data_IF_659437356943
#
_entry.id   IF_659437356943
#
_cell.length_a   1.000
_cell.length_b   1.000
_cell.length_c   1.000
_cell.angle_alpha   90.00
_cell.angle_beta   90.00
_cell.angle_gamma   90.00
#
_symmetry.space_group_name_H-M   'P 1'
#
loop_
_entity.id
_entity.type
_entity.pdbx_description
1 polymer ?
#
# COMPACT_ATOMS: atom_id res chain seq x y z
N UNK A 1 6.86 -24.87 -58.44
CA UNK A 1 6.03 -23.80 -58.14
C UNK A 1 5.98 -23.23 -56.54
N UNK A 2 6.65 -21.98 -56.70
CA UNK A 2 7.38 -21.51 -55.33
C UNK A 2 6.17 -20.97 -54.49
N UNK A 3 6.69 -21.44 -52.92
CA UNK A 3 5.54 -20.96 -51.47
C UNK A 3 6.68 -19.82 -51.42
N UNK A 4 6.13 -18.38 -51.31
CA UNK A 4 6.81 -17.34 -50.65
C UNK A 4 6.76 -17.29 -49.15
N UNK A 5 7.83 -17.08 -48.85
CA UNK A 5 7.94 -16.89 -47.34
C UNK A 5 7.82 -15.45 -47.13
N UNK A 6 7.07 -15.02 -46.29
CA UNK A 6 7.05 -13.37 -45.99
C UNK A 6 8.04 -13.43 -44.63
N UNK A 7 8.74 -12.09 -44.64
CA UNK A 7 9.70 -12.53 -43.13
C UNK A 7 8.71 -11.42 -42.08
N UNK A 8 9.23 -11.76 -40.88
CA UNK A 8 9.30 -11.18 -39.53
C UNK A 8 8.61 -9.83 -39.69
N UNK A 9 7.16 -10.03 -38.77
CA UNK A 9 6.96 -8.90 -38.36
C UNK A 9 7.46 -8.59 -36.61
N UNK A 10 8.84 -7.90 -36.87
CA UNK A 10 9.33 -7.69 -35.08
C UNK A 10 8.23 -7.26 -34.20
N UNK A 11 7.93 -8.49 -32.97
CA UNK A 11 7.18 -7.91 -31.52
C UNK A 11 8.14 -6.80 -30.90
N UNK A 12 7.26 -5.65 -31.09
CA UNK A 12 7.71 -4.75 -30.27
C UNK A 12 7.16 -4.90 -28.92
N UNK A 13 7.63 -5.28 -27.97
CA UNK A 13 7.71 -5.22 -27.01
C UNK A 13 7.26 -3.52 -26.41
N UNK A 14 5.81 -3.83 -26.09
CA UNK A 14 5.63 -2.18 -25.88
C UNK A 14 5.90 -2.47 -24.38
N UNK A 15 6.73 -1.47 -23.59
CA UNK A 15 7.01 -1.14 -22.32
C UNK A 15 6.24 -0.39 -21.63
N UNK A 16 4.69 -0.61 -21.75
CA UNK A 16 3.37 -0.12 -21.22
C UNK A 16 4.06 -0.89 -19.66
N UNK A 17 4.73 -0.37 -19.13
CA UNK A 17 4.81 -0.78 -17.68
C UNK A 17 3.09 -0.48 -17.02
N UNK A 18 2.33 -0.68 -16.69
CA UNK A 18 0.77 -0.65 -16.09
C UNK A 18 1.59 -0.92 -15.08
N UNK A 19 1.16 -0.26 -14.13
CA UNK A 19 1.06 -0.01 -12.51
C UNK A 19 0.14 -1.30 -12.26
N UNK A 20 0.76 -2.04 -12.01
CA UNK A 20 0.12 -3.37 -11.28
C UNK A 20 -1.42 -3.00 -10.40
N UNK A 21 -2.35 -3.12 -11.47
CA UNK A 21 -3.60 -2.70 -10.02
C UNK A 21 -3.62 -3.80 -9.13
N UNK A 22 -3.44 -3.41 -7.86
CA UNK A 22 -3.72 -4.35 -6.52
C UNK A 22 -4.74 -4.62 -6.39
N UNK A 23 -5.29 -5.50 -6.64
CA UNK A 23 -6.64 -6.49 -6.01
C UNK A 23 -6.83 -6.76 -4.72
N UNK A 24 -7.65 -6.10 -3.77
CA UNK A 24 -7.99 -6.75 -2.53
C UNK A 24 -7.75 -8.50 -3.12
N UNK A 25 -6.77 -9.20 -1.70
CA UNK A 25 -7.18 -10.62 -1.53
C UNK A 25 -7.10 -10.84 -0.06
N UNK A 26 -7.64 -11.58 0.55
CA UNK A 26 -7.20 -12.66 1.67
C UNK A 26 -5.49 -12.33 2.15
N UNK A 27 -4.46 -12.09 1.41
CA UNK A 27 -3.55 -11.88 1.82
C UNK A 27 -3.27 -10.48 2.01
N UNK A 28 -4.11 -9.54 1.77
CA UNK A 28 -3.65 -8.52 2.64
C UNK A 28 -4.76 -7.61 3.96
N UNK A 29 -5.43 -9.26 4.25
CA UNK A 29 -6.08 -8.71 5.47
C UNK A 29 -5.05 -9.06 6.56
N UNK A 30 -5.36 -7.78 7.85
CA UNK A 30 -4.45 -8.26 8.91
C UNK A 30 -5.73 -8.91 10.44
N UNK A 31 -6.80 -9.25 9.54
CA UNK A 31 -7.83 -9.68 11.09
C UNK A 31 -8.59 -8.47 11.86
N UNK A 32 -8.20 -7.57 11.87
CA UNK A 32 -8.56 -6.50 12.32
C UNK A 32 -9.67 -6.01 12.11
N UNK A 33 -11.07 -5.92 11.99
CA UNK A 33 -12.36 -5.86 11.12
C UNK A 33 -12.13 -4.29 10.24
N UNK A 34 -11.58 -3.04 11.82
CA UNK A 34 -11.70 -1.91 11.17
C UNK A 34 -10.48 -1.62 10.42
N UNK A 35 -9.59 -2.02 10.85
CA UNK A 35 -8.06 -1.78 10.20
C UNK A 35 -8.69 -2.30 8.63
N UNK A 36 -8.99 -3.41 8.23
CA UNK A 36 -9.09 -3.95 6.88
C UNK A 36 -10.19 -3.34 6.24
N UNK A 37 -10.84 -2.58 6.89
CA UNK A 37 -12.13 -1.41 6.33
C UNK A 37 -11.27 -0.84 5.72
N UNK A 38 -10.65 0.00 6.46
CA UNK A 38 -9.59 1.29 5.97
C UNK A 38 -8.58 1.21 4.92
N UNK A 39 -7.91 -0.49 5.16
CA UNK A 39 -6.98 -0.12 3.95
C UNK A 39 -7.79 -0.85 2.78
N UNK A 40 -8.82 -1.55 2.58
CA UNK A 40 -9.80 -1.41 1.74
C UNK A 40 -10.18 -0.26 0.74
N UNK A 41 -10.25 0.56 1.93
CA UNK A 41 -10.94 2.23 1.08
C UNK A 41 -9.92 2.85 0.98
N UNK A 42 -8.48 2.79 2.18
CA UNK A 42 -7.24 3.23 1.11
C UNK A 42 -6.51 2.62 -0.25
N UNK A 43 -6.98 1.22 -0.26
CA UNK A 43 -6.60 1.07 -1.58
C UNK A 43 -7.30 1.80 -3.09
N UNK A 44 -8.39 1.66 -2.44
CA UNK A 44 -9.82 1.89 -3.75
C UNK A 44 -9.21 3.49 -4.17
N UNK A 45 -8.92 4.29 -2.99
CA UNK A 45 -8.37 5.63 -3.35
C UNK A 45 -7.56 5.70 -3.79
N UNK A 46 -6.03 5.06 -3.27
CA UNK A 46 -4.68 4.83 -4.48
C UNK A 46 -5.36 4.29 -5.55
N UNK A 47 -5.86 3.76 -6.30
CA UNK A 47 -6.46 3.66 -7.44
C UNK A 47 -7.46 4.48 -8.34
N UNK A 48 -7.91 4.90 -7.50
CA UNK A 48 -9.02 6.44 -7.92
C UNK A 48 -7.99 7.44 -8.30
N UNK A 49 -6.61 7.63 -7.62
CA UNK A 49 -5.59 8.75 -8.10
C UNK A 49 -4.95 8.35 -9.11
N UNK A 50 -4.56 6.83 -9.15
CA UNK A 50 -3.76 6.81 -10.10
C UNK A 50 -4.74 6.90 -11.44
N UNK A 51 -6.06 6.53 -11.38
CA UNK A 51 -6.98 6.10 -12.61
C UNK A 51 -7.72 7.36 -12.94
N UNK A 52 -7.32 8.87 -12.44
CA UNK A 52 -8.05 9.94 -12.74
C UNK A 52 -7.15 10.66 -13.65
N UNK A 53 -7.63 11.53 -14.40
CA UNK A 53 -7.37 11.99 -15.45
C UNK A 53 -6.91 13.52 -14.89
N UNK A 54 -6.38 13.91 -16.06
CA UNK A 54 -4.98 15.28 -15.40
C UNK A 54 -5.97 16.54 -14.22
N UNK A 55 -6.94 16.75 -14.83
CA UNK A 55 -8.07 17.95 -14.77
C UNK A 55 -8.62 17.25 -12.70
N UNK A 56 -8.64 16.33 -12.88
CA UNK A 56 -9.34 15.36 -11.59
C UNK A 56 -8.05 15.56 -10.63
N UNK A 57 -6.85 15.12 -10.96
CA UNK A 57 -5.38 14.41 -10.37
C UNK A 57 -5.30 15.01 -8.72
N UNK A 58 -5.48 16.78 -8.85
CA UNK A 58 -4.95 17.66 -8.01
C UNK A 58 -6.04 17.07 -6.49
N UNK A 59 -7.64 16.48 -7.23
CA UNK A 59 -8.59 16.70 -6.49
C UNK A 59 -8.19 15.16 -5.35
N UNK A 60 -7.98 13.97 -6.39
CA UNK A 60 -8.12 12.43 -5.85
C UNK A 60 -6.76 12.86 -4.87
N UNK A 61 -5.56 13.26 -5.53
CA UNK A 61 -4.32 13.43 -4.92
C UNK A 61 -5.31 13.88 -3.24
N UNK A 62 -5.67 14.79 -2.90
CA UNK A 62 -6.03 15.95 -1.27
C UNK A 62 -7.39 14.54 -0.84
N UNK A 63 -8.03 14.12 -1.95
CA UNK A 63 -8.69 12.90 -1.18
C UNK A 63 -7.81 11.70 -0.26
N UNK A 64 -7.06 11.58 -0.72
CA UNK A 64 -6.03 10.46 -0.89
C UNK A 64 -5.39 10.93 0.32
N UNK A 65 -4.89 12.25 0.09
CA UNK A 65 -4.01 12.49 1.69
C UNK A 65 -5.06 12.68 2.73
N UNK A 66 -6.12 13.08 2.74
CA UNK A 66 -7.05 13.36 3.93
C UNK A 66 -7.43 11.81 4.37
N UNK A 67 -7.68 11.12 3.25
CA UNK A 67 -7.97 9.48 3.98
C UNK A 67 -7.09 9.00 4.77
N UNK A 68 -5.59 8.98 4.22
CA UNK A 68 -4.26 8.77 5.10
C UNK A 68 -3.79 9.23 6.13
N UNK A 69 -4.28 10.08 6.07
CA UNK A 69 -4.41 11.34 7.38
C UNK A 69 -4.92 10.44 8.49
N UNK A 70 -6.61 10.48 8.09
CA UNK A 70 -7.42 9.30 9.05
C UNK A 70 -7.27 8.34 9.61
N UNK A 71 -6.65 7.13 8.93
CA UNK A 71 -6.08 6.10 8.85
C UNK A 71 -4.95 5.95 9.67
N UNK A 72 -4.21 7.22 9.55
CA UNK A 72 -2.97 6.98 10.40
C UNK A 72 -2.90 7.53 12.06
N UNK A 73 -4.08 8.46 11.92
CA UNK A 73 -4.35 9.05 13.08
C UNK A 73 -5.12 7.82 14.21
N UNK A 74 -5.89 6.85 13.18
CA UNK A 74 -6.29 6.05 14.05
C UNK A 74 -5.46 4.76 14.67
N UNK A 75 -4.47 4.35 13.73
CA UNK A 75 -3.52 3.54 13.91
C UNK A 75 -2.46 4.11 15.27
N UNK A 76 -2.00 5.51 15.15
CA UNK A 76 -1.27 6.12 15.98
C UNK A 76 -1.88 6.20 17.55
N UNK A 77 -3.25 6.26 17.51
CA UNK A 77 -3.89 6.00 18.84
C UNK A 77 -3.71 4.72 19.31
N UNK A 78 -3.89 3.74 18.36
CA UNK A 78 -3.86 1.92 18.80
C UNK A 78 -2.38 2.15 19.32
N UNK A 79 -1.08 2.52 18.99
CA UNK A 79 0.27 2.56 19.13
C UNK A 79 0.43 3.24 20.55
N UNK A 80 -0.29 4.16 21.47
CA UNK A 80 0.08 4.98 22.04
C UNK A 80 -0.96 4.07 23.03
N UNK A 81 -2.01 3.36 22.78
CA UNK A 81 -3.26 2.45 23.53
C UNK A 81 -1.91 1.58 23.90
N UNK A 82 -1.31 0.70 23.14
CA UNK A 82 -0.45 -0.67 23.56
C UNK A 82 0.87 -0.18 24.05
N UNK A 83 1.50 1.27 24.17
CA UNK A 83 2.83 1.29 24.43
C UNK A 83 3.56 0.58 23.12
N UNK A 84 3.35 0.56 22.19
CA UNK A 84 3.99 -0.35 20.87
C UNK A 84 5.49 0.08 20.55
N UNK A 85 6.00 -0.76 20.67
CA UNK A 85 7.56 -0.86 20.78
C UNK A 85 8.35 -0.27 19.66
N UNK A 86 7.82 -0.23 18.21
CA UNK A 86 8.20 0.76 17.15
C UNK A 86 7.30 1.64 16.69
N UNK A 87 7.08 2.75 17.25
CA UNK A 87 5.80 3.53 17.14
C UNK A 87 6.77 4.83 16.03
N UNK A 88 7.72 5.22 16.88
CA UNK A 88 8.39 5.96 16.42
C UNK A 88 8.82 5.67 14.47
N UNK A 89 10.07 4.54 14.31
CA UNK A 89 9.75 4.55 13.12
C UNK A 89 8.40 3.94 11.96
N UNK A 90 7.25 3.92 12.45
CA UNK A 90 5.88 3.11 12.61
C UNK A 90 5.46 4.79 11.98
N UNK A 91 5.05 6.04 12.70
CA UNK A 91 4.73 7.30 12.77
C UNK A 91 5.89 7.87 11.32
N UNK A 92 7.19 7.98 11.42
CA UNK A 92 8.20 8.22 10.76
C UNK A 92 7.73 8.22 9.21
N UNK A 93 7.82 6.70 9.08
CA UNK A 93 6.68 6.27 7.72
C UNK A 93 5.64 7.16 7.42
N UNK A 94 4.66 6.82 8.36
CA UNK A 94 3.06 7.68 7.89
C UNK A 94 3.42 9.30 7.59
N UNK A 95 4.49 10.14 8.40
CA UNK A 95 4.72 11.19 7.86
C UNK A 95 5.58 11.56 6.56
N UNK A 96 6.19 10.55 6.23
CA UNK A 96 6.94 10.87 4.37
C UNK A 96 6.00 10.19 3.98
N UNK A 97 4.65 9.91 3.84
CA UNK A 97 4.27 9.10 3.05
C UNK A 97 3.23 10.14 2.74
N UNK A 98 2.81 11.43 3.52
CA UNK A 98 1.94 12.06 3.83
C UNK A 98 2.79 13.47 3.21
N UNK A 99 4.07 13.88 3.46
CA UNK A 99 5.01 14.72 3.02
C UNK A 99 4.91 14.26 1.72
N UNK A 100 5.30 13.17 1.15
CA UNK A 100 5.12 12.87 -0.61
C UNK A 100 3.93 13.40 -1.26
N UNK A 101 3.03 13.33 -0.55
CA UNK A 101 1.35 13.72 -1.30
C UNK A 101 1.45 14.93 -1.72
N UNK A 102 1.76 15.55 -0.14
CA UNK A 102 1.64 16.94 0.19
C UNK A 102 2.45 17.04 -0.80
N UNK A 103 3.75 17.18 -1.28
CA UNK A 103 4.34 17.24 -2.29
C UNK A 103 3.77 17.19 -3.69
N UNK A 104 3.80 16.15 -4.34
CA UNK A 104 2.87 15.81 -5.51
C UNK A 104 1.33 16.85 -5.23
N UNK A 105 0.86 17.18 -4.51
CA UNK A 105 -0.68 18.32 -5.23
C UNK A 105 -0.10 19.25 -5.56
N UNK A 106 0.81 20.35 -5.51
CA UNK A 106 1.02 21.33 -6.30
C UNK A 106 1.67 20.92 -7.66
N UNK A 107 2.31 19.97 -7.63
CA UNK A 107 3.19 19.69 -9.10
C UNK A 107 1.70 19.14 -9.71
N UNK A 108 1.04 18.73 -9.32
CA UNK A 108 -0.58 17.90 -10.33
C UNK A 108 -1.06 18.74 -10.92
N UNK A 109 -0.85 19.84 -10.36
CA UNK A 109 -1.89 21.77 -10.74
C UNK A 109 -0.77 22.12 -11.75
N UNK A 110 0.34 21.92 -12.35
CA UNK A 110 1.56 22.43 -13.06
C UNK A 110 2.06 21.32 -14.26
N UNK A 111 2.42 20.54 -13.68
CA UNK A 111 2.30 19.30 -14.48
C UNK A 111 2.25 17.84 -14.31
N UNK A 112 0.88 17.13 -14.34
CA UNK A 112 0.40 16.07 -13.79
C UNK A 112 1.23 15.52 -14.22
N UNK A 113 1.98 15.22 -15.23
CA UNK A 113 3.30 14.21 -15.49
C UNK A 113 3.89 13.83 -14.69
N UNK A 114 4.55 14.92 -14.11
CA UNK A 114 5.72 15.10 -13.15
C UNK A 114 4.74 14.58 -11.52
N UNK A 115 3.47 14.70 -11.27
CA UNK A 115 2.93 14.15 -10.36
C UNK A 115 2.65 12.68 -10.41
N UNK A 116 2.56 12.39 -11.52
CA UNK A 116 1.93 10.93 -11.69
C UNK A 116 3.38 10.09 -11.44
N UNK A 117 4.86 10.77 -11.97
CA UNK A 117 6.11 10.20 -11.62
C UNK A 117 6.82 9.83 -10.09
N UNK A 118 6.02 11.26 -9.50
CA UNK A 118 5.99 10.78 -8.04
C UNK A 118 4.94 10.03 -6.99
N UNK A 119 4.41 9.34 -7.93
CA UNK A 119 2.86 8.57 -7.07
C UNK A 119 3.24 7.21 -7.48
N UNK A 120 4.06 7.02 -8.64
CA UNK A 120 4.65 5.14 -9.37
C UNK A 120 4.49 4.74 -8.09
N UNK A 121 5.14 4.92 -7.24
CA UNK A 121 5.93 4.00 -6.19
C UNK A 121 4.49 4.11 -4.61
N UNK A 122 3.21 4.73 -4.92
CA UNK A 122 2.39 4.35 -4.03
C UNK A 122 2.08 2.96 -3.74
N UNK A 123 1.38 2.33 -4.90
CA UNK A 123 1.06 0.73 -4.57
C UNK A 123 1.95 -0.29 -3.83
N UNK A 124 3.45 0.05 -3.96
CA UNK A 124 4.20 -0.97 -3.69
C UNK A 124 4.72 -0.19 -2.30
N UNK A 125 5.05 0.73 -2.40
CA UNK A 125 5.12 1.47 -0.69
C UNK A 125 3.85 0.87 -0.13
N UNK A 126 2.59 1.14 -0.24
CA UNK A 126 1.12 0.63 0.52
C UNK A 126 1.25 -1.04 0.71
N UNK A 127 1.54 -1.54 -0.22
CA UNK A 127 1.79 -3.38 0.28
C UNK A 127 2.60 -3.51 1.38
N UNK A 128 4.18 -2.68 0.86
CA UNK A 128 5.44 -2.53 1.94
C UNK A 128 4.95 -2.25 3.42
N UNK A 129 4.18 -1.09 3.79
CA UNK A 129 3.72 -0.54 4.85
C UNK A 129 3.13 -1.52 5.63
N UNK A 130 2.04 -2.12 4.95
CA UNK A 130 0.60 -3.08 5.72
C UNK A 130 1.32 -4.41 6.22
N UNK A 131 2.13 -4.48 5.32
CA UNK A 131 2.76 -6.24 5.41
C UNK A 131 3.47 -5.77 6.98
N UNK A 132 4.89 -4.69 6.95
CA UNK A 132 5.87 -5.15 7.52
C UNK A 132 5.66 -4.18 8.92
N UNK A 133 4.53 -3.37 8.91
CA UNK A 133 4.05 -2.33 10.00
C UNK A 133 2.94 -2.67 10.50
N UNK A 134 2.04 -2.32 9.77
CA UNK A 134 0.51 -2.44 10.03
C UNK A 134 -0.18 -3.99 10.44
N UNK A 135 0.42 -5.03 9.24
CA UNK A 135 -0.02 -6.44 9.95
C UNK A 135 0.46 -6.62 11.46
N UNK A 136 2.02 -6.23 12.11
CA UNK A 136 2.49 -6.39 13.11
C UNK A 136 1.75 -5.44 13.70
N UNK A 137 1.37 -4.60 13.96
CA UNK A 137 -0.14 -3.27 14.70
C UNK A 137 -0.91 -4.51 15.08
N UNK A 138 -1.38 -4.84 13.81
CA UNK A 138 -2.92 -5.57 13.75
C UNK A 138 -3.04 -6.52 15.11
N UNK A 139 -1.64 -7.53 14.96
CA UNK A 139 -1.14 -8.63 15.81
C UNK A 139 -1.12 -8.41 17.25
N UNK A 140 -0.67 -6.71 17.80
CA UNK A 140 -0.44 -6.76 18.92
C UNK A 140 -2.08 -6.10 19.64
N UNK A 141 -2.99 -5.37 18.58
CA UNK A 141 -4.71 -5.26 18.85
C UNK A 141 -4.89 -6.77 18.95
N UNK A 142 -4.73 -7.35 18.02
CA UNK A 142 -5.61 -8.85 18.73
C UNK A 142 -5.27 -9.49 19.87
N UNK A 143 -4.16 -9.60 20.69
CA UNK A 143 -3.26 -9.86 21.56
C UNK A 143 -4.22 -9.49 23.03
N UNK A 144 -4.12 -8.07 22.70
CA UNK A 144 -5.18 -7.53 23.78
C UNK A 144 -6.53 -7.59 23.81
N UNK A 145 -7.22 -7.50 22.95
CA UNK A 145 -8.65 -8.10 22.98
C UNK A 145 -8.91 -9.07 23.23
N UNK A 146 -8.11 -10.16 22.93
CA UNK A 146 -8.50 -11.90 22.89
C UNK A 146 -7.11 -12.68 23.66
N UNK A 147 -6.64 -12.39 24.35
CA UNK A 147 -5.19 -13.36 24.60
C UNK A 147 -5.47 -15.21 24.53
N UNK A 148 -6.80 -15.71 24.45
CA UNK A 148 -6.68 -16.86 24.36
C UNK A 148 -7.48 -17.38 23.13
N UNK A 149 -8.03 -16.82 22.56
CA UNK A 149 -8.59 -16.96 20.81
C UNK A 149 -7.38 -18.12 20.05
N UNK A 150 -8.09 -18.99 19.21
CA UNK A 150 -7.08 -19.05 18.26
C UNK A 150 -6.73 -18.20 17.36
N UNK A 151 -5.32 -18.30 16.61
CA UNK A 151 -4.53 -17.44 15.95
C UNK A 151 -5.39 -16.89 14.83
N UNK A 152 -5.60 -15.35 14.81
CA UNK A 152 -6.10 -14.58 13.18
C UNK A 152 -5.09 -14.82 12.21
N UNK A 153 -5.44 -14.79 11.29
CA UNK A 153 -4.45 -14.97 10.06
C UNK A 153 -3.25 -13.82 10.05
N UNK A 154 -3.60 -13.29 10.33
CA UNK A 154 -2.57 -12.03 10.72
C UNK A 154 -1.14 -12.59 11.64
N UNK A 155 -1.46 -13.47 12.94
CA UNK A 155 -0.67 -13.87 13.09
C UNK A 155 -0.08 -15.36 12.54
N UNK A 156 -0.55 -16.39 11.63
CA UNK A 156 -0.30 -16.39 11.16
C UNK A 156 0.98 -16.57 9.94
N UNK A 157 0.67 -15.39 9.40
CA UNK A 157 1.33 -14.56 8.45
C UNK A 157 2.26 -13.96 9.44
N UNK A 158 2.44 -13.18 10.29
CA UNK A 158 3.53 -12.69 10.82
C UNK A 158 4.44 -13.77 11.28
N UNK A 159 4.11 -15.22 11.43
CA UNK A 159 4.84 -16.52 11.76
C UNK A 159 5.41 -16.75 10.74
N UNK A 160 4.67 -17.05 9.51
CA UNK A 160 5.20 -17.16 7.73
C UNK A 160 6.12 -16.50 7.32
N UNK A 161 6.38 -15.39 7.90
CA UNK A 161 7.00 -14.01 7.21
C UNK A 161 8.58 -14.27 8.02
N UNK A 162 8.20 -14.60 9.25
CA UNK A 162 9.26 -15.00 10.42
C UNK A 162 10.41 -15.81 9.64
N UNK A 163 9.50 -17.27 9.30
CA UNK A 163 10.30 -18.37 8.89
C UNK A 163 10.83 -18.43 7.57
N UNK A 164 10.15 -17.64 6.59
CA UNK A 164 10.84 -17.10 4.94
C UNK A 164 12.05 -16.64 5.75
N UNK A 165 12.05 -15.17 6.54
CA UNK A 165 13.33 -14.39 6.73
C UNK A 165 14.51 -15.55 7.30
N UNK A 166 14.35 -16.76 7.99
CA UNK A 166 15.08 -17.44 8.48
C UNK A 166 16.03 -18.44 7.37
N UNK A 167 15.33 -18.65 6.34
CA UNK A 167 15.29 -19.60 5.57
C UNK A 167 15.98 -18.96 4.44
N UNK A 168 16.10 -17.09 4.42
CA UNK A 168 17.17 -16.76 3.47
C UNK A 168 18.22 -16.19 4.17
N UNK A 169 18.76 -17.11 5.31
CA UNK A 169 20.06 -16.26 5.75
C UNK A 169 20.39 -17.14 5.86
N UNK A 170 20.32 -18.61 5.08
CA UNK A 170 21.13 -20.15 4.93
C UNK A 170 21.60 -20.07 3.64
#
# INVERSE_FOLDING_TARGET
>A
MDSKLTPGETGAIDKETTMQRLEWSALLETGVAEMDASHRALLQAIHATIDAGDSSLPARINELLSALAADFAEEEALMDQLYYPTDHEHRAAHRRALEALQHALPVAQSDPSGARALLERLPRWFLGHLSAMDLPLAVAVENTSHPHSQPSNAKLRQQLALLLQEQQSI
#
